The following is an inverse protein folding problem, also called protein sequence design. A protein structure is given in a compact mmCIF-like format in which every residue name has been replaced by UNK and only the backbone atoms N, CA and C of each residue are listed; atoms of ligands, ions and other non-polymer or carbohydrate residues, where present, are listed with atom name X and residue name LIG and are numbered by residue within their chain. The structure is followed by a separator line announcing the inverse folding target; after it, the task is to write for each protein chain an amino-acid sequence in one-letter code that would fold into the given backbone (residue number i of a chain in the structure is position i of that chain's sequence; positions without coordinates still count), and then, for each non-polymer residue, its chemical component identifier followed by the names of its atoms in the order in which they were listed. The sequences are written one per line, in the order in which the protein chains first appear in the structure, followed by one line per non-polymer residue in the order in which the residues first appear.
data_IF_143966794442
#
_entry.id   IF_143966794442
#
_cell.length_a   1.000
_cell.length_b   1.000
_cell.length_c   1.000
_cell.angle_alpha   90.00
_cell.angle_beta   90.00
_cell.angle_gamma   90.00
#
_symmetry.space_group_name_H-M   'P 1'
#
loop_
_entity.id
_entity.type
_entity.pdbx_description
1 polymer ?
#
# COMPACT_ATOMS: atom_id res chain seq x y z
N UNK A 1 1.57 -8.70 -5.46
CA UNK A 1 2.95 -8.94 -6.19
C UNK A 1 2.21 -9.53 -7.71
N UNK A 2 1.90 -10.72 -7.45
CA UNK A 2 1.30 -12.17 -8.66
C UNK A 2 0.70 -11.26 -9.84
N UNK A 3 -0.03 -10.36 -9.55
CA UNK A 3 -1.05 -9.64 -10.76
C UNK A 3 -0.15 -8.42 -11.01
N UNK A 4 0.90 -7.82 -9.99
CA UNK A 4 1.58 -6.66 -10.74
C UNK A 4 2.40 -7.38 -11.58
N UNK A 5 3.15 -8.65 -11.33
CA UNK A 5 4.03 -9.06 -12.39
C UNK A 5 3.52 -10.03 -13.48
N UNK A 6 2.33 -10.18 -13.44
CA UNK A 6 1.79 -10.26 -14.64
C UNK A 6 1.23 -9.19 -15.34
N UNK A 7 1.04 -8.11 -14.94
CA UNK A 7 0.92 -7.10 -15.72
C UNK A 7 2.18 -6.71 -15.88
N UNK A 8 3.25 -6.86 -15.63
CA UNK A 8 4.24 -6.21 -15.64
C UNK A 8 4.99 -7.17 -17.41
N UNK A 9 5.15 -8.32 -17.59
CA UNK A 9 5.32 -9.19 -18.60
C UNK A 9 4.31 -9.49 -19.71
N UNK A 10 3.43 -9.40 -19.13
CA UNK A 10 1.96 -9.76 -20.40
C UNK A 10 1.76 -8.30 -21.00
N UNK A 11 1.81 -7.81 -22.45
CA UNK A 11 2.05 -7.36 -23.12
C UNK A 11 0.28 -7.28 -24.06
N UNK A 12 -0.71 -7.60 -23.01
CA UNK A 12 -2.11 -7.46 -23.22
C UNK A 12 -3.19 -6.67 -22.73
N UNK A 13 -3.28 -6.49 -23.25
CA UNK A 13 -4.44 -4.87 -22.63
C UNK A 13 -5.63 -5.65 -21.64
N UNK A 14 -6.18 -6.48 -22.33
CA UNK A 14 -7.14 -7.76 -21.27
C UNK A 14 -6.50 -7.85 -20.20
N UNK A 15 -5.68 -8.43 -20.21
CA UNK A 15 -4.90 -9.26 -19.20
C UNK A 15 -4.18 -7.98 -18.16
N UNK A 16 -4.12 -7.18 -18.85
CA UNK A 16 -3.48 -5.63 -17.73
C UNK A 16 -4.73 -5.17 -16.61
N UNK A 17 -5.48 -5.24 -18.10
CA UNK A 17 -6.85 -4.48 -17.11
C UNK A 17 -7.37 -5.36 -15.96
N UNK A 18 -7.91 -6.92 -16.24
CA UNK A 18 -8.12 -7.28 -15.00
C UNK A 18 -7.23 -7.69 -14.13
N UNK A 19 -5.81 -7.73 -14.52
CA UNK A 19 -5.05 -7.73 -13.30
C UNK A 19 -4.98 -6.41 -12.04
N UNK A 20 -4.98 -5.44 -13.10
CA UNK A 20 -5.46 -4.39 -11.78
C UNK A 20 -6.71 -4.14 -11.27
N UNK A 21 -7.79 -4.74 -12.05
CA UNK A 21 -8.81 -4.78 -11.52
C UNK A 21 -8.68 -5.63 -10.21
N UNK A 22 -8.46 -6.36 -10.44
CA UNK A 22 -8.22 -7.36 -9.02
C UNK A 22 -7.26 -6.57 -8.10
N UNK A 23 -5.98 -6.70 -8.49
CA UNK A 23 -5.38 -5.66 -7.50
C UNK A 23 -6.01 -4.65 -6.49
N UNK A 24 -6.55 -3.71 -7.40
CA UNK A 24 -7.54 -3.10 -6.92
C UNK A 24 -8.42 -3.57 -5.86
N UNK A 25 -9.17 -4.85 -5.92
CA UNK A 25 -10.30 -5.12 -5.27
C UNK A 25 -9.94 -5.69 -4.22
N UNK A 26 -8.16 -6.00 -4.30
CA UNK A 26 -7.83 -6.94 -3.02
C UNK A 26 -6.72 -5.82 -1.70
N UNK A 27 -6.96 -4.47 -2.72
CA UNK A 27 -6.04 -3.40 -1.77
C UNK A 27 -7.04 -2.57 -1.45
N UNK A 28 -8.75 -2.17 -2.01
CA UNK A 28 -9.57 -1.57 -1.46
C UNK A 28 -10.06 -1.77 -0.15
N UNK A 29 -9.71 -2.89 0.63
CA UNK A 29 -9.79 -3.00 2.11
C UNK A 29 -8.87 -3.23 2.92
N UNK A 30 -7.61 -2.74 2.30
CA UNK A 30 -6.47 -2.53 3.30
C UNK A 30 -6.27 -1.66 4.39
N UNK A 31 -6.49 -0.42 4.23
CA UNK A 31 -7.09 0.58 4.76
C UNK A 31 -7.44 1.05 5.65
N UNK A 32 -9.09 0.67 5.06
CA UNK A 32 -10.20 -0.13 6.68
C UNK A 32 -9.52 -0.80 7.53
N UNK A 33 -8.58 -2.11 7.04
CA UNK A 33 -8.31 -3.44 7.87
C UNK A 33 -7.07 -3.02 9.04
N UNK A 34 -6.30 -2.03 8.24
CA UNK A 34 -5.13 -1.22 8.94
C UNK A 34 -6.23 -0.55 10.20
N UNK A 35 -7.00 0.60 9.96
CA UNK A 35 -7.27 1.52 10.86
C UNK A 35 -7.79 0.17 12.43
N UNK A 36 -8.56 -0.92 11.79
CA UNK A 36 -9.09 -1.65 12.57
C UNK A 36 -7.71 -2.01 13.55
N UNK A 37 -7.41 -2.92 13.20
CA UNK A 37 -6.08 -3.35 13.68
C UNK A 37 -5.23 -2.57 14.60
N UNK A 38 -5.02 -0.95 14.38
CA UNK A 38 -4.58 0.28 14.71
C UNK A 38 -5.14 0.32 16.03
N UNK A 39 -6.59 0.64 15.85
CA UNK A 39 -8.15 0.55 17.21
C UNK A 39 -7.43 -0.71 18.23
N UNK A 40 -6.83 -1.93 17.77
CA UNK A 40 -7.35 -2.85 18.68
C UNK A 40 -5.84 -2.51 18.83
N UNK A 41 -4.84 -2.64 18.79
CA UNK A 41 -3.51 -2.23 19.08
C UNK A 41 -3.09 -1.05 19.79
N UNK A 42 -3.73 -0.18 20.03
CA UNK A 42 -3.42 1.24 20.69
C UNK A 42 -4.02 1.54 21.92
N UNK A 43 -3.75 2.20 23.44
CA UNK A 43 -4.85 2.69 24.14
C UNK A 43 -5.59 3.99 22.77
N UNK A 44 -6.85 3.71 24.07
CA UNK A 44 -7.66 4.63 23.36
C UNK A 44 -7.56 6.02 23.76
N UNK A 45 -6.66 6.33 24.53
CA UNK A 45 -5.99 7.76 24.90
C UNK A 45 -5.35 8.17 23.34
N UNK A 46 -4.70 6.91 22.57
CA UNK A 46 -3.53 7.42 21.55
C UNK A 46 -4.34 7.31 20.67
N UNK A 47 -5.45 7.02 19.95
CA UNK A 47 -5.76 6.46 18.70
C UNK A 47 -5.85 7.75 18.10
N UNK A 48 -6.23 8.59 18.36
CA UNK A 48 -6.89 9.90 17.26
C UNK A 48 -5.26 10.52 16.96
N UNK A 49 -4.06 10.70 17.62
CA UNK A 49 -3.11 11.27 17.51
C UNK A 49 -2.40 10.00 16.60
N UNK A 50 -2.28 8.90 17.03
CA UNK A 50 -1.16 7.65 16.01
C UNK A 50 -2.02 7.37 14.87
N UNK A 51 -3.31 7.34 14.68
CA UNK A 51 -4.18 7.50 13.55
C UNK A 51 -3.87 8.96 13.10
N UNK A 52 -4.10 9.93 13.33
CA UNK A 52 -3.89 11.42 12.82
C UNK A 52 -2.53 11.14 11.98
N UNK A 53 -1.39 10.71 12.68
CA UNK A 53 -0.10 10.83 12.20
C UNK A 53 -0.11 10.22 11.51
N UNK A 54 -0.42 8.70 11.52
CA UNK A 54 -0.03 7.71 9.86
C UNK A 54 -1.11 8.00 8.94
N UNK A 55 -2.61 8.99 8.98
CA UNK A 55 -2.89 9.49 8.06
C UNK A 55 -2.07 10.83 7.42
N UNK A 56 -1.77 11.74 8.30
CA UNK A 56 -1.06 12.95 7.69
C UNK A 56 0.76 12.17 6.91
N UNK A 57 1.22 11.32 7.49
CA UNK A 57 2.10 10.70 6.87
C UNK A 57 1.29 9.52 5.34
N UNK A 58 0.87 9.57 5.48
CA UNK A 58 -0.05 8.66 4.19
C UNK A 58 -0.07 9.77 3.06
N UNK A 59 -0.91 10.66 3.41
CA UNK A 59 -1.59 11.85 2.64
C UNK A 59 -0.29 12.89 2.24
N UNK A 60 0.87 12.90 2.90
CA UNK A 60 2.25 13.46 2.67
C UNK A 60 2.51 12.50 1.10
N UNK A 61 3.05 11.42 1.81
CA UNK A 61 3.65 10.16 0.83
C UNK A 61 2.46 9.77 -0.66
N UNK A 62 1.08 10.25 0.02
CA UNK A 62 0.25 10.17 -1.68
C UNK A 62 0.36 11.55 -2.68
N UNK A 63 1.10 12.72 -1.82
CA UNK A 63 1.51 13.65 -2.83
C UNK A 63 2.96 13.34 -3.78
N UNK A 64 3.87 13.13 -2.90
CA UNK A 64 5.13 12.93 -2.64
C UNK A 64 5.61 11.65 -4.10
N UNK A 65 4.97 10.66 -3.52
CA UNK A 65 5.37 9.74 -4.19
C UNK A 65 4.84 9.81 -5.65
N UNK A 66 3.46 9.60 -5.73
CA UNK A 66 3.40 10.09 -7.53
C UNK A 66 3.74 11.35 -8.72
N UNK A 67 4.57 12.32 -7.54
CA UNK A 67 5.19 12.98 -8.17
C UNK A 67 6.50 12.83 -9.00
N UNK A 68 7.37 12.18 -7.55
CA UNK A 68 8.47 11.32 -8.37
C UNK A 68 8.28 9.83 -9.15
N UNK A 69 7.25 9.56 -9.04
CA UNK A 69 6.96 8.36 -10.05
C UNK A 69 6.45 9.14 -11.18
N UNK A 70 5.97 10.09 -11.92
CA UNK A 70 5.92 10.82 -12.77
C UNK A 70 6.74 11.37 -13.29
N UNK A 71 7.72 12.22 -12.85
CA UNK A 71 8.81 12.53 -13.03
C UNK A 71 10.05 11.42 -13.98
N UNK A 72 9.96 10.36 -12.95
CA UNK A 72 10.88 9.15 -13.23
C UNK A 72 10.20 8.80 -14.59
N UNK A 73 9.09 8.65 -14.71
CA UNK A 73 8.25 7.77 -15.93
C UNK A 73 8.44 8.92 -17.33
N UNK A 74 8.48 10.54 -17.41
CA UNK A 74 8.97 11.11 -18.20
C UNK A 74 10.08 10.82 -18.47
N UNK A 75 11.07 10.45 -17.70
CA UNK A 75 12.17 10.27 -17.80
C UNK A 75 12.72 8.94 -18.46
N UNK A 76 12.29 7.81 -17.97
CA UNK A 76 12.70 6.71 -18.69
C UNK A 76 11.64 5.65 -19.16
N UNK A 77 10.32 6.03 -19.12
CA UNK A 77 9.49 5.62 -19.63
C UNK A 77 8.20 5.06 -18.61
N UNK A 78 6.95 4.61 -18.86
CA UNK A 78 6.12 4.44 -17.72
C UNK A 78 6.64 2.76 -17.72
N UNK A 79 7.06 2.11 -18.11
CA UNK A 79 7.92 0.60 -17.54
C UNK A 79 8.93 0.68 -16.47
N UNK A 80 9.33 2.20 -15.68
CA UNK A 80 9.69 2.32 -14.57
C UNK A 80 9.00 2.68 -13.17
N UNK A 81 7.22 2.22 -13.74
CA UNK A 81 6.24 2.66 -12.17
C UNK A 81 6.42 0.83 -11.88
N UNK A 82 6.33 -0.44 -12.93
CA UNK A 82 6.05 -1.69 -12.27
C UNK A 82 7.36 -2.27 -11.11
N UNK A 83 8.43 -1.69 -11.54
CA UNK A 83 9.74 -1.49 -10.43
C UNK A 83 9.77 -0.76 -8.82
N UNK A 84 8.78 0.71 -8.89
CA UNK A 84 8.32 1.00 -7.80
C UNK A 84 7.14 0.48 -7.22
N UNK A 85 6.63 -0.20 -7.57
CA UNK A 85 4.99 -0.13 -7.54
C UNK A 85 5.27 -1.79 -6.75
N UNK A 86 5.59 -2.53 -7.72
CA UNK A 86 6.57 -3.93 -6.95
C UNK A 86 6.97 -3.09 -5.64
N UNK A 87 8.30 -2.74 -5.31
CA UNK A 87 9.00 -1.62 -4.16
C UNK A 87 8.09 -1.60 -3.02
N UNK A 88 7.16 -0.92 -3.47
CA UNK A 88 5.98 -0.29 -2.61
C UNK A 88 5.42 -1.43 -1.67
N UNK A 89 4.76 -2.35 -2.46
CA UNK A 89 4.30 -3.78 -2.21
C UNK A 89 5.31 -3.94 -1.45
N UNK A 90 6.15 -4.42 -1.57
CA UNK A 90 7.22 -5.06 -0.91
C UNK A 90 7.46 -4.28 0.60
N UNK A 91 7.58 -3.26 0.64
CA UNK A 91 7.68 -2.02 2.04
C UNK A 91 6.21 -2.46 3.01
N UNK A 92 5.39 -1.89 2.36
CA UNK A 92 4.13 -2.91 3.01
C UNK A 92 4.02 -3.92 3.83
N UNK A 93 4.20 -5.01 3.02
CA UNK A 93 4.83 -6.15 3.10
C UNK A 93 5.31 -6.96 4.48
N UNK A 94 6.63 -6.07 4.52
CA UNK A 94 7.79 -6.05 5.36
C UNK A 94 6.99 -5.16 6.67
N UNK A 95 6.49 -4.09 6.76
CA UNK A 95 6.22 -3.43 7.68
C UNK A 95 5.03 -4.11 8.39
N UNK A 96 3.67 -4.81 7.43
CA UNK A 96 2.50 -5.88 7.71
C UNK A 96 3.35 -7.11 8.91
N UNK A 97 4.61 -7.67 8.46
CA UNK A 97 5.00 -8.67 9.25
C UNK A 97 6.09 -8.33 10.71
N UNK A 98 6.25 -7.30 10.24
CA UNK A 98 6.81 -6.66 11.98
C UNK A 98 5.51 -6.01 12.52
N UNK A 99 4.39 -6.19 12.19
CA UNK A 99 3.12 -5.57 13.00
C UNK A 99 3.61 -6.35 14.59
N UNK A 100 3.13 -5.94 15.70
CA UNK A 100 3.10 -7.13 16.79
C UNK A 100 2.00 -7.59 16.85
N UNK A 101 1.82 -9.19 17.27
CA UNK A 101 0.92 -10.21 17.39
C UNK A 101 -0.05 -9.19 18.33
N UNK A 102 -1.48 -8.89 17.65
CA UNK A 102 -2.81 -8.73 18.55
C UNK A 102 -2.47 -9.53 19.72
N UNK A 103 -1.67 -9.47 20.66
CA UNK A 103 -2.30 -10.27 22.23
C UNK A 103 -3.27 -9.77 22.11
N UNK A 104 -4.15 -11.09 23.36
CA UNK A 104 -5.55 -10.82 23.48
C UNK A 104 -5.09 -9.80 24.45
N UNK A 105 -5.63 -8.49 24.73
CA UNK A 105 -5.56 -7.74 25.90
C UNK A 105 -6.03 -8.66 27.28
N UNK A 106 -5.02 -8.98 28.30
CA UNK A 106 -5.81 -9.07 29.73
C UNK A 106 -5.79 -8.01 30.13
N UNK A 107 -7.93 -7.66 30.51
CA UNK A 107 -8.33 -7.08 31.37
C UNK A 107 -8.00 -5.76 32.14
#
# INVERSE_FOLDING_TARGET
MGFELLFWLVPQFIVSAVSVALQGFFIGPLFPAVIVVMSKLLPHHLHVSAIGFAAAFGGSGGAVLPFAVGAVAQAKGVQALQPIILALFGAIFVVWCGLPRIGKKKE
#
